data_IF_645538728581
#
_entry.id   IF_645538728581
#
_cell.length_a   1.000
_cell.length_b   1.000
_cell.length_c   1.000
_cell.angle_alpha   90.00
_cell.angle_beta   90.00
_cell.angle_gamma   90.00
#
_symmetry.space_group_name_H-M   'P 1'
#
loop_
_entity.id
_entity.type
_entity.pdbx_description
1 polymer ?
#
# COMPACT_ATOMS: atom_id res chain seq x y z
N UNK A 1 -49.13 -42.87 -13.01
CA UNK A 1 -49.12 -43.52 -11.59
C UNK A 1 -47.82 -42.62 -11.02
N UNK A 2 -48.19 -41.75 -10.21
CA UNK A 2 -47.42 -40.74 -9.43
C UNK A 2 -48.20 -41.06 -7.84
N UNK A 3 -47.31 -41.10 -6.57
CA UNK A 3 -47.77 -41.20 -5.31
C UNK A 3 -47.90 -39.59 -4.79
N UNK A 4 -49.29 -39.30 -4.51
CA UNK A 4 -49.46 -38.28 -3.58
C UNK A 4 -48.79 -39.07 -2.39
N UNK A 5 -47.65 -37.68 -2.14
CA UNK A 5 -46.95 -37.76 -0.89
C UNK A 5 -47.87 -36.91 0.29
N UNK A 6 -48.92 -37.24 0.73
CA UNK A 6 -50.10 -36.78 1.45
C UNK A 6 -49.10 -35.92 2.71
N UNK A 7 -48.66 -34.72 2.56
CA UNK A 7 -47.42 -33.95 3.67
C UNK A 7 -49.04 -33.81 4.60
N UNK A 8 -48.62 -34.13 5.98
CA UNK A 8 -49.72 -33.38 7.10
C UNK A 8 -50.01 -32.61 7.06
N UNK A 9 -50.66 -32.12 6.62
CA UNK A 9 -51.02 -30.22 7.47
C UNK A 9 -50.80 -29.79 9.09
N UNK A 10 -50.41 -29.12 9.43
CA UNK A 10 -49.93 -28.87 10.54
C UNK A 10 -51.27 -28.81 11.56
N UNK A 11 -52.68 -28.73 10.89
CA UNK A 11 -54.01 -29.17 11.51
C UNK A 11 -53.93 -30.39 11.98
N UNK A 12 -53.92 -31.44 10.94
CA UNK A 12 -53.90 -32.54 11.19
C UNK A 12 -52.71 -32.86 11.80
N UNK A 13 -51.56 -33.02 11.83
CA UNK A 13 -50.48 -33.35 12.82
C UNK A 13 -50.93 -32.84 14.00
N UNK A 14 -51.37 -31.98 14.15
CA UNK A 14 -51.55 -31.78 15.65
C UNK A 14 -52.76 -32.55 16.44
N UNK A 15 -53.68 -32.83 15.63
CA UNK A 15 -55.04 -33.66 15.79
C UNK A 15 -54.39 -34.53 16.00
N UNK A 16 -53.73 -35.31 15.37
CA UNK A 16 -52.99 -37.29 15.44
C UNK A 16 -52.43 -37.02 16.50
N UNK A 17 -51.45 -35.97 16.86
CA UNK A 17 -50.88 -35.93 18.20
C UNK A 17 -51.38 -35.85 19.75
N UNK A 18 -52.80 -34.74 19.34
CA UNK A 18 -53.54 -34.56 20.60
C UNK A 18 -54.02 -36.10 20.85
N UNK A 19 -54.81 -36.75 19.80
CA UNK A 19 -55.54 -37.99 20.02
C UNK A 19 -54.53 -39.04 20.79
N UNK A 20 -53.26 -39.72 20.29
CA UNK A 20 -52.16 -40.22 20.84
C UNK A 20 -51.90 -40.01 22.75
N UNK A 21 -51.51 -38.20 22.50
CA UNK A 21 -51.73 -38.06 23.95
C UNK A 21 -52.84 -38.08 24.51
N UNK A 22 -53.54 -38.20 24.49
CA UNK A 22 -55.11 -38.39 25.55
C UNK A 22 -55.22 -40.06 25.82
N UNK A 23 -54.50 -40.94 24.73
CA UNK A 23 -55.11 -42.41 25.40
C UNK A 23 -52.95 -42.98 26.42
N UNK A 24 -52.26 -41.89 26.55
CA UNK A 24 -51.12 -41.64 27.24
C UNK A 24 -51.70 -41.99 28.90
N UNK A 25 -50.93 -43.05 30.17
CA UNK A 25 -51.54 -43.17 31.36
C UNK A 25 -50.55 -41.60 31.52
N UNK A 26 -51.28 -40.91 32.97
CA UNK A 26 -51.27 -40.02 33.32
C UNK A 26 -49.66 -39.77 33.86
N UNK A 27 -48.78 -40.60 34.12
CA UNK A 27 -47.75 -40.91 34.32
C UNK A 27 -46.80 -40.90 32.96
N UNK A 28 -47.23 -41.08 31.99
CA UNK A 28 -46.02 -40.74 30.89
C UNK A 28 -46.29 -39.41 30.25
N UNK A 29 -47.64 -39.03 30.34
CA UNK A 29 -47.62 -37.82 30.20
C UNK A 29 -46.89 -36.65 31.36
N UNK A 30 -46.70 -36.82 31.96
CA UNK A 30 -45.26 -36.43 32.97
C UNK A 30 -44.26 -36.49 32.34
N UNK A 31 -43.76 -37.32 32.10
CA UNK A 31 -42.66 -38.03 31.32
C UNK A 31 -42.23 -36.83 30.25
N UNK A 32 -43.35 -37.00 29.23
CA UNK A 32 -43.26 -36.51 27.60
C UNK A 32 -43.31 -34.49 27.90
N UNK A 33 -44.15 -34.20 29.35
CA UNK A 33 -44.02 -32.97 29.46
C UNK A 33 -42.54 -32.48 30.08
N UNK A 34 -41.67 -33.49 30.55
CA UNK A 34 -40.48 -33.36 30.95
C UNK A 34 -39.54 -33.25 29.88
N UNK A 35 -39.72 -33.97 29.15
CA UNK A 35 -38.56 -33.80 27.82
C UNK A 35 -39.33 -33.35 26.77
N UNK A 36 -40.25 -32.48 26.66
CA UNK A 36 -40.75 -31.58 25.94
C UNK A 36 -40.07 -29.98 26.73
N UNK A 37 -39.95 -29.88 28.07
CA UNK A 37 -39.18 -28.77 28.94
C UNK A 37 -37.97 -28.65 28.48
N UNK A 38 -37.34 -30.24 28.73
CA UNK A 38 -36.00 -30.44 28.73
C UNK A 38 -35.70 -29.43 27.15
N UNK A 39 -36.48 -30.21 26.31
CA UNK A 39 -36.41 -29.95 24.99
C UNK A 39 -36.29 -28.42 24.61
N UNK A 40 -37.47 -28.11 24.72
CA UNK A 40 -37.77 -26.31 24.89
C UNK A 40 -37.14 -25.15 25.59
N UNK A 41 -35.74 -25.97 26.74
CA UNK A 41 -34.67 -24.72 27.74
C UNK A 41 -33.59 -25.34 26.71
N UNK A 42 -32.97 -26.58 25.86
CA UNK A 42 -32.25 -26.67 25.03
C UNK A 42 -32.05 -25.68 24.17
N UNK A 43 -33.34 -25.75 23.23
CA UNK A 43 -33.67 -24.99 22.07
C UNK A 43 -33.72 -23.36 22.50
N UNK A 44 -34.36 -23.04 23.46
CA UNK A 44 -34.35 -21.70 23.95
C UNK A 44 -32.67 -21.44 24.52
N UNK A 45 -32.04 -21.96 25.12
CA UNK A 45 -30.37 -22.01 25.09
C UNK A 45 -29.87 -21.66 24.00
N UNK A 46 -29.91 -22.60 22.97
CA UNK A 46 -29.49 -22.58 21.37
C UNK A 46 -29.75 -21.60 20.97
N UNK A 47 -31.00 -20.69 20.91
CA UNK A 47 -30.99 -19.74 20.47
C UNK A 47 -30.97 -18.60 20.86
N UNK A 48 -30.73 -18.63 22.32
CA UNK A 48 -30.11 -17.52 22.87
C UNK A 48 -28.56 -17.18 23.23
N UNK A 49 -28.16 -18.16 23.39
CA UNK A 49 -26.50 -17.95 23.50
C UNK A 49 -25.52 -18.44 21.82
N UNK A 50 -25.85 -19.12 21.31
CA UNK A 50 -25.59 -19.55 19.85
C UNK A 50 -25.03 -17.87 18.88
N UNK A 51 -26.15 -16.86 18.57
CA UNK A 51 -25.85 -15.81 17.73
C UNK A 51 -25.26 -14.75 18.35
N UNK A 52 -24.95 -14.79 19.46
CA UNK A 52 -23.83 -13.81 20.43
C UNK A 52 -22.47 -14.44 20.33
N UNK A 53 -22.21 -15.91 19.64
CA UNK A 53 -21.09 -16.15 19.27
C UNK A 53 -20.39 -16.04 18.47
N UNK A 54 -21.43 -15.69 17.07
CA UNK A 54 -21.22 -15.35 15.61
C UNK A 54 -21.05 -13.99 15.59
N UNK A 55 -21.55 -12.99 16.22
CA UNK A 55 -21.56 -11.56 15.84
C UNK A 55 -19.83 -11.30 16.44
N UNK A 56 -19.46 -11.80 17.69
CA UNK A 56 -17.94 -11.56 18.36
C UNK A 56 -17.12 -12.47 17.35
N UNK A 57 -17.16 -13.10 16.69
CA UNK A 57 -16.25 -13.56 15.87
C UNK A 57 -16.35 -13.28 14.34
N UNK A 58 -16.71 -12.76 14.15
CA UNK A 58 -17.28 -11.87 12.39
C UNK A 58 -16.83 -10.77 12.94
N UNK A 59 -16.73 -9.86 13.72
CA UNK A 59 -16.46 -8.27 14.18
C UNK A 59 -14.92 -7.90 13.46
N UNK A 60 -13.90 -8.85 13.99
CA UNK A 60 -12.86 -8.99 14.47
C UNK A 60 -11.91 -8.51 12.88
N UNK A 61 -12.38 -9.57 12.10
CA UNK A 61 -11.91 -9.85 10.74
C UNK A 61 -11.90 -8.41 9.88
N UNK A 62 -13.07 -7.71 9.82
CA UNK A 62 -13.43 -6.52 9.45
C UNK A 62 -12.23 -5.11 9.86
N UNK A 63 -12.21 -5.21 11.34
CA UNK A 63 -11.70 -4.37 12.00
C UNK A 63 -9.89 -4.70 11.09
N UNK A 64 -9.41 -6.05 11.35
CA UNK A 64 -7.90 -5.84 11.20
C UNK A 64 -7.60 -5.41 9.63
N UNK A 65 -8.51 -5.79 8.69
CA UNK A 65 -8.56 -5.52 7.15
C UNK A 65 -8.39 -3.91 6.95
N UNK A 66 -8.60 -3.31 7.60
CA UNK A 66 -9.00 -1.60 8.06
C UNK A 66 -7.67 -1.05 8.65
N UNK A 67 -7.31 -1.58 10.25
CA UNK A 67 -6.67 -1.24 10.36
C UNK A 67 -5.25 -1.26 9.62
N UNK A 68 -5.06 -2.18 8.98
CA UNK A 68 -3.94 -2.76 8.07
C UNK A 68 -4.23 -1.92 7.14
N UNK A 69 -4.97 -1.23 6.31
CA UNK A 69 -4.78 0.06 5.34
C UNK A 69 -4.54 1.02 6.48
N UNK A 70 -5.26 1.30 7.70
CA UNK A 70 -4.77 2.75 8.21
C UNK A 70 -3.32 2.84 8.23
N UNK A 71 -2.44 1.68 9.09
CA UNK A 71 -1.59 1.39 9.00
C UNK A 71 -0.70 2.36 7.69
N UNK A 72 -0.96 1.42 6.31
CA UNK A 72 -0.62 1.32 5.48
C UNK A 72 -0.37 2.94 4.81
N UNK A 73 -1.38 3.93 5.25
CA UNK A 73 -1.83 4.98 4.71
C UNK A 73 -0.67 5.74 5.83
N UNK A 74 -0.78 5.59 6.98
CA UNK A 74 0.13 6.18 7.83
C UNK A 74 1.59 6.10 7.73
N UNK A 75 1.97 5.12 7.46
CA UNK A 75 3.76 4.84 6.77
C UNK A 75 3.60 5.66 5.76
N UNK A 76 2.64 5.62 4.44
CA UNK A 76 2.73 6.44 2.96
C UNK A 76 3.19 7.95 3.76
N UNK A 77 2.54 8.51 4.83
CA UNK A 77 2.23 9.61 5.24
C UNK A 77 3.31 10.11 5.98
N UNK A 78 4.07 9.71 6.76
CA UNK A 78 5.32 9.61 7.41
C UNK A 78 6.56 9.92 6.09
N UNK A 79 6.71 9.02 5.32
CA UNK A 79 7.75 8.61 4.55
C UNK A 79 7.92 9.80 3.25
N UNK A 80 6.23 10.55 3.18
CA UNK A 80 6.04 11.53 2.17
C UNK A 80 6.38 13.31 3.01
N UNK A 81 6.12 12.90 4.68
CA UNK A 81 6.84 14.12 5.33
C UNK A 81 7.92 14.60 5.39
N UNK A 82 8.59 13.26 5.62
CA UNK A 82 10.02 13.05 5.39
C UNK A 82 10.98 13.50 4.20
N UNK A 83 10.78 12.85 3.00
CA UNK A 83 10.86 13.62 1.94
C UNK A 83 10.60 14.89 1.92
N UNK A 84 9.19 16.00 2.37
CA UNK A 84 9.26 16.77 2.44
C UNK A 84 9.68 17.68 3.19
N UNK A 85 9.93 17.23 4.31
CA UNK A 85 11.36 18.21 4.96
C UNK A 85 12.84 17.96 4.57
N UNK A 86 12.98 17.03 3.80
CA UNK A 86 14.60 16.85 3.13
C UNK A 86 14.33 17.24 1.76
N UNK A 87 13.12 18.16 1.50
CA UNK A 87 12.95 18.83 0.20
C UNK A 87 12.74 20.27 0.61
N UNK A 88 12.16 20.52 1.37
CA UNK A 88 12.57 21.95 2.28
C UNK A 88 13.60 22.28 2.85
N UNK A 89 14.59 22.00 3.07
CA UNK A 89 15.38 21.86 3.63
C UNK A 89 15.88 23.27 2.64
N UNK A 90 16.56 24.58 2.88
CA UNK A 90 17.14 25.35 1.97
C UNK A 90 17.94 24.82 1.10
N UNK A 91 17.40 25.60 -0.50
CA UNK A 91 18.56 24.80 -1.49
C UNK A 91 19.98 25.40 -1.08
N UNK A 92 20.92 24.42 -1.12
CA UNK A 92 22.10 24.83 -1.56
C UNK A 92 22.43 26.43 -2.00
N UNK A 93 23.15 26.76 -1.06
CA UNK A 93 23.78 28.54 -1.80
C UNK A 93 24.59 28.25 -3.14
N UNK A 94 23.72 29.24 -3.81
CA UNK A 94 24.52 29.34 -5.38
C UNK A 94 26.17 29.01 -5.35
N UNK A 95 26.94 29.39 -4.56
CA UNK A 95 28.42 29.23 -4.34
C UNK A 95 28.40 27.84 -3.77
N UNK A 96 27.52 27.34 -2.88
CA UNK A 96 28.06 25.62 -2.98
C UNK A 96 27.54 24.99 -4.03
N UNK A 97 26.54 25.16 -4.69
CA UNK A 97 26.29 24.48 -5.93
C UNK A 97 27.41 24.56 -6.69
N UNK A 98 27.89 25.95 -6.82
CA UNK A 98 28.60 26.01 -7.94
C UNK A 98 30.07 25.05 -7.55
N UNK A 99 30.91 25.49 -6.59
CA UNK A 99 31.82 24.31 -5.98
C UNK A 99 31.20 22.94 -5.92
N UNK A 100 30.35 22.37 -5.82
CA UNK A 100 29.78 20.79 -5.85
C UNK A 100 30.06 20.97 -7.39
N UNK A 101 29.62 21.64 -8.41
CA UNK A 101 29.85 21.12 -9.41
C UNK A 101 30.70 21.01 -10.02
N UNK A 102 31.82 22.29 -9.58
CA UNK A 102 33.64 22.33 -10.24
C UNK A 102 33.40 21.11 -9.89
N UNK A 103 33.72 20.46 -8.07
CA UNK A 103 34.37 19.16 -7.58
C UNK A 103 34.08 18.08 -8.45
N UNK A 104 32.53 18.04 -9.39
CA UNK A 104 31.84 16.94 -9.40
C UNK A 104 32.81 16.41 -11.24
N UNK A 105 32.61 18.04 -11.81
CA UNK A 105 33.68 18.03 -13.00
C UNK A 105 35.12 17.83 -12.84
N UNK A 106 35.96 18.08 -11.97
CA UNK A 106 37.46 17.54 -11.91
C UNK A 106 37.51 16.57 -12.12
N UNK A 107 36.17 15.33 -11.46
CA UNK A 107 36.32 13.82 -11.06
C UNK A 107 36.49 13.52 -12.55
N UNK A 108 35.71 13.93 -13.08
CA UNK A 108 35.76 13.45 -14.98
C UNK A 108 37.27 13.77 -15.73
N UNK A 109 38.05 14.29 -14.50
CA UNK A 109 39.56 14.29 -15.04
C UNK A 109 40.09 15.22 -16.44
N UNK A 110 39.21 15.87 -16.89
CA UNK A 110 39.76 16.83 -17.92
C UNK A 110 38.58 16.38 -19.41
N UNK A 111 38.08 15.13 -19.32
CA UNK A 111 36.83 14.49 -20.74
C UNK A 111 35.83 15.52 -20.56
N UNK A 112 35.57 16.42 -19.55
CA UNK A 112 34.34 17.32 -19.42
C UNK A 112 34.49 18.71 -18.99
N UNK A 113 34.32 19.55 -19.87
CA UNK A 113 34.59 21.20 -19.53
C UNK A 113 33.09 21.89 -19.40
N UNK A 114 32.70 22.11 -18.14
CA UNK A 114 31.33 22.80 -17.57
C UNK A 114 31.62 24.71 -17.75
N UNK A 115 30.17 25.01 -18.45
CA UNK A 115 30.25 26.74 -18.46
C UNK A 115 28.91 27.04 -17.93
N UNK A 116 28.97 27.98 -16.98
CA UNK A 116 27.83 28.48 -16.61
C UNK A 116 27.33 29.68 -16.76
N UNK A 117 26.19 29.88 -17.72
CA UNK A 117 25.33 31.46 -17.89
C UNK A 117 24.46 31.05 -17.32
N UNK A 118 24.62 32.21 -16.50
CA UNK A 118 23.47 32.82 -15.19
C UNK A 118 22.63 31.66 -14.69
N UNK A 119 21.70 30.93 -14.84
CA UNK A 119 20.96 30.08 -14.41
C UNK A 119 21.10 28.56 -14.73
N UNK A 120 21.81 28.25 -15.95
CA UNK A 120 21.71 27.56 -16.28
C UNK A 120 23.88 26.92 -16.62
N UNK A 121 23.90 25.68 -16.51
CA UNK A 121 25.12 25.23 -16.24
C UNK A 121 25.30 24.43 -17.91
N UNK A 122 26.13 24.44 -18.45
CA UNK A 122 26.35 23.44 -19.74
C UNK A 122 27.54 22.77 -19.68
N UNK A 123 27.26 21.17 -19.78
CA UNK A 123 28.99 20.45 -19.55
C UNK A 123 29.00 19.69 -21.15
N UNK A 124 30.37 20.18 -21.58
CA UNK A 124 30.82 19.65 -22.26
C UNK A 124 31.60 18.36 -22.27
N UNK A 125 31.20 17.55 -23.00
CA UNK A 125 32.27 16.05 -22.56
C UNK A 125 32.40 15.65 -24.06
N UNK A 126 33.79 15.05 -24.32
CA UNK A 126 34.98 14.38 -25.20
C UNK A 126 35.13 13.23 -24.74
N UNK A 127 34.89 11.90 -25.17
CA UNK A 127 35.19 11.10 -25.03
C UNK A 127 35.10 9.93 -23.26
N UNK A 128 34.36 10.63 -22.54
CA UNK A 128 34.05 10.95 -21.32
C UNK A 128 33.44 9.33 -21.24
N UNK A 129 34.23 8.38 -20.19
CA UNK A 129 33.76 7.40 -19.52
C UNK A 129 32.40 7.05 -18.98
N UNK A 130 31.81 6.13 -19.34
CA UNK A 130 30.01 6.44 -18.79
C UNK A 130 30.10 6.19 -17.88
N UNK A 131 30.89 5.11 -16.71
CA UNK A 131 30.86 4.94 -15.09
C UNK A 131 31.35 6.36 -14.86
N UNK A 132 32.15 7.12 -15.13
CA UNK A 132 32.59 8.71 -14.68
C UNK A 132 31.36 9.50 -15.29
N UNK A 133 30.94 9.74 -16.03
CA UNK A 133 29.66 9.87 -16.03
C UNK A 133 28.23 9.73 -14.90
N UNK A 134 27.96 8.88 -15.16
CA UNK A 134 27.07 8.13 -14.19
C UNK A 134 27.27 8.88 -12.89
N UNK A 135 28.68 9.03 -12.52
CA UNK A 135 29.38 9.30 -11.05
C UNK A 135 28.71 10.98 -10.87
N UNK A 136 29.42 11.27 -11.95
CA UNK A 136 28.81 12.57 -11.59
C UNK A 136 27.48 13.35 -12.23
N UNK A 137 26.48 12.38 -12.71
CA UNK A 137 25.00 12.53 -12.65
C UNK A 137 24.55 12.62 -11.04
N UNK A 138 25.16 11.63 -10.25
CA UNK A 138 24.40 10.71 -8.77
C UNK A 138 25.12 12.38 -7.52
N UNK A 139 26.84 12.90 -8.30
CA UNK A 139 27.39 13.59 -7.30
C UNK A 139 26.43 15.18 -7.94
N UNK A 140 26.02 15.41 -8.57
CA UNK A 140 25.82 17.00 -9.43
C UNK A 140 23.67 17.00 -8.60
N UNK A 141 22.98 16.33 -9.02
CA UNK A 141 21.98 16.08 -8.00
C UNK A 141 21.95 16.15 -6.72
N UNK A 142 23.05 15.51 -5.74
CA UNK A 142 22.39 15.02 -4.47
C UNK A 142 23.08 16.29 -3.73
N UNK A 143 24.37 16.73 -4.52
CA UNK A 143 25.20 18.03 -3.67
C UNK A 143 24.78 19.11 -4.24
N UNK A 144 24.81 19.77 -5.80
CA UNK A 144 24.04 20.94 -6.40
C UNK A 144 22.97 20.69 -6.67
N UNK A 145 22.10 19.98 -6.23
CA UNK A 145 20.23 19.89 -6.12
C UNK A 145 19.87 20.52 -7.94
N UNK A 146 20.91 20.09 -8.82
CA UNK A 146 20.26 20.61 -10.03
C UNK A 146 19.88 19.71 -10.82
N UNK A 147 18.98 19.83 -12.07
CA UNK A 147 18.26 18.91 -12.91
C UNK A 147 18.73 19.06 -14.38
N UNK A 148 18.80 17.85 -15.35
CA UNK A 148 18.96 17.85 -16.25
C UNK A 148 18.37 18.75 -17.49
N UNK A 149 18.04 19.22 -18.24
CA UNK A 149 16.81 20.06 -19.10
C UNK A 149 16.98 19.73 -20.86
N UNK A 150 18.50 19.31 -20.81
CA UNK A 150 18.70 18.63 -21.94
C UNK A 150 19.84 18.19 -22.27
N UNK A 151 19.79 16.92 -22.76
CA UNK A 151 21.05 15.92 -23.10
C UNK A 151 21.27 15.68 -24.70
N UNK A 152 22.11 15.83 -24.92
CA UNK A 152 22.53 15.46 -26.36
C UNK A 152 23.95 14.71 -26.56
N UNK A 153 23.83 13.40 -25.93
CA UNK A 153 25.09 12.58 -25.91
C UNK A 153 25.08 11.63 -26.84
N UNK A 154 26.04 11.52 -27.53
CA UNK A 154 26.47 10.71 -28.74
C UNK A 154 27.59 9.29 -27.92
N UNK A 155 27.83 8.14 -28.54
CA UNK A 155 28.22 7.09 -28.39
C UNK A 155 29.55 7.16 -28.78
N UNK A 156 30.48 7.07 -28.96
CA UNK A 156 31.65 7.14 -29.66
C UNK A 156 32.24 5.89 -29.95
N UNK A 157 31.39 5.13 -30.99
CA UNK A 157 31.85 3.76 -31.62
C UNK A 157 31.68 2.89 -30.74
N UNK A 158 31.95 1.36 -31.25
CA UNK A 158 31.82 0.16 -29.76
C UNK A 158 32.35 0.55 -28.45
N UNK A 159 32.98 1.43 -28.00
CA UNK A 159 33.54 2.09 -26.94
C UNK A 159 32.18 2.25 -26.18
N UNK A 160 33.04 2.48 -24.72
CA UNK A 160 32.03 2.77 -23.61
C UNK A 160 31.91 4.15 -23.06
N UNK A 161 32.42 5.25 -24.08
CA UNK A 161 32.90 6.25 -23.82
C UNK A 161 31.91 7.41 -24.58
N UNK A 162 31.59 8.42 -24.21
CA UNK A 162 30.49 9.17 -24.60
C UNK A 162 31.06 10.70 -24.73
N UNK A 163 30.32 11.36 -26.01
CA UNK A 163 30.45 12.86 -26.66
C UNK A 163 29.21 13.72 -26.31
N UNK A 164 29.47 14.55 -26.14
CA UNK A 164 28.06 15.48 -26.52
C UNK A 164 28.10 16.87 -25.36
N UNK A 165 26.89 17.01 -25.07
CA UNK A 165 26.62 18.20 -24.02
C UNK A 165 25.19 17.77 -23.30
N UNK A 166 25.76 18.71 -21.94
CA UNK A 166 24.55 18.64 -21.12
C UNK A 166 23.90 19.70 -20.89
N UNK A 167 22.83 19.96 -20.39
CA UNK A 167 22.13 21.53 -19.73
C UNK A 167 21.88 21.11 -18.79
N UNK A 168 22.22 21.92 -17.43
CA UNK A 168 21.68 21.22 -16.09
C UNK A 168 20.94 22.67 -15.42
N UNK A 169 19.94 22.84 -15.25
CA UNK A 169 19.69 24.29 -14.22
C UNK A 169 18.77 23.42 -13.00
N UNK A 170 18.83 24.59 -12.14
CA UNK A 170 18.26 24.44 -10.47
C UNK A 170 18.12 25.77 -9.73
N UNK A 171 17.39 25.47 -9.02
CA UNK A 171 17.18 26.75 -8.04
C UNK A 171 17.89 27.23 -7.55
N UNK A 172 19.18 26.37 -7.51
CA UNK A 172 20.72 27.04 -6.94
C UNK A 172 21.50 28.22 -7.81
N UNK A 173 21.23 27.75 -8.94
CA UNK A 173 21.88 29.06 -9.66
C UNK A 173 21.05 30.32 -10.33
N UNK A 174 19.75 30.26 -9.85
CA UNK A 174 19.08 31.27 -10.41
C UNK A 174 19.05 32.41 -9.83
N UNK A 175 20.15 32.33 -8.47
CA UNK A 175 20.58 33.25 -7.59
C UNK A 175 18.80 34.34 -6.75
N UNK A 176 19.03 34.32 -5.82
CA UNK A 176 17.93 35.40 -5.23
C UNK A 176 18.13 36.51 -5.40
#
# INVERSE_FOLDING_TARGET
MAADLDTPSPASARAALAGWYAGLAARERRLVLAAALIVGLALLWWLAIHPAWRTLREAPARHATLDAQLARMQQLAQTAEGLRTASTGQPPGRDEALRALEAATGALGGTGQINVLGDRATLTLRQAEALALAGWLQQVRVNARLLPLESQLNRDGPGTTWSGSLVVSGPPLAGN
#
